data_IF_450421337411
#
_entry.id   IF_450421337411
#
_cell.length_a   1.000
_cell.length_b   1.000
_cell.length_c   1.000
_cell.angle_alpha   90.00
_cell.angle_beta   90.00
_cell.angle_gamma   90.00
#
_symmetry.space_group_name_H-M   'P 1'
#
loop_
_entity.id
_entity.type
_entity.pdbx_description
1 polymer ?
#
# COMPACT_ATOMS: atom_id res chain seq x y z
N UNK A 1 64.71 41.88 43.50
CA UNK A 1 63.68 41.82 42.71
C UNK A 1 64.42 39.99 42.13
N UNK A 2 63.29 38.97 41.55
CA UNK A 2 63.59 37.62 41.29
C UNK A 2 63.82 36.60 42.47
N UNK A 3 62.77 36.17 43.03
CA UNK A 3 62.81 34.70 43.70
C UNK A 3 62.95 33.81 42.51
N UNK A 4 63.44 32.72 42.84
CA UNK A 4 63.48 31.54 42.11
C UNK A 4 63.73 30.36 43.86
N UNK A 5 62.55 29.92 44.01
CA UNK A 5 62.96 28.74 44.86
C UNK A 5 63.06 27.13 44.47
N UNK A 6 63.87 26.61 45.43
CA UNK A 6 63.42 25.22 45.82
C UNK A 6 63.89 23.82 44.42
N UNK A 7 64.20 23.48 44.12
CA UNK A 7 64.52 22.40 43.04
C UNK A 7 65.23 21.23 43.66
N UNK A 8 64.04 20.45 44.51
CA UNK A 8 63.92 19.45 45.20
C UNK A 8 62.00 18.77 45.66
N UNK A 9 61.49 19.13 44.67
CA UNK A 9 60.07 18.54 45.70
C UNK A 9 59.19 18.47 43.81
N UNK A 10 59.82 17.78 42.91
CA UNK A 10 59.14 17.62 41.77
C UNK A 10 59.02 15.99 41.51
N UNK A 11 60.01 15.50 42.21
CA UNK A 11 60.38 13.54 41.65
C UNK A 11 59.21 12.65 42.25
N UNK A 12 59.20 13.07 43.42
CA UNK A 12 58.39 11.88 44.25
C UNK A 12 56.71 12.09 43.94
N UNK A 13 56.65 13.33 43.34
CA UNK A 13 55.11 13.11 43.04
C UNK A 13 54.62 12.59 41.83
N UNK A 14 55.43 13.05 41.24
CA UNK A 14 55.04 12.11 39.28
C UNK A 14 54.94 10.73 39.81
N UNK A 15 55.85 10.00 40.08
CA UNK A 15 56.04 8.23 40.55
C UNK A 15 54.46 8.19 41.56
N UNK A 16 54.27 9.07 42.07
CA UNK A 16 53.02 8.53 42.78
C UNK A 16 51.41 9.28 42.03
N UNK A 17 51.40 10.13 41.55
CA UNK A 17 50.70 10.25 39.77
C UNK A 17 50.47 9.44 39.10
N UNK A 18 51.38 8.37 38.40
CA UNK A 18 51.50 7.42 37.60
C UNK A 18 50.91 6.12 38.44
N UNK A 19 51.16 6.08 39.08
CA UNK A 19 50.10 4.81 40.26
C UNK A 19 49.18 4.91 40.57
N UNK A 20 48.63 6.25 40.79
CA UNK A 20 47.14 6.32 41.38
C UNK A 20 46.29 6.83 40.09
N UNK A 21 46.47 6.66 38.81
CA UNK A 21 45.95 6.83 37.37
C UNK A 21 45.83 5.27 36.77
N UNK A 22 47.03 4.34 37.08
CA UNK A 22 47.19 2.91 36.86
C UNK A 22 45.74 2.41 37.77
N UNK A 23 45.70 2.46 38.89
CA UNK A 23 44.73 2.03 40.18
C UNK A 23 43.67 2.77 39.36
N UNK A 24 43.33 4.16 38.88
CA UNK A 24 42.06 4.08 39.04
C UNK A 24 41.38 3.71 37.28
N UNK A 25 41.87 3.52 36.52
CA UNK A 25 41.59 3.01 35.36
C UNK A 25 41.37 1.20 35.35
N UNK A 26 41.82 0.43 36.47
CA UNK A 26 41.58 -0.90 36.98
C UNK A 26 40.12 -0.92 37.50
N UNK A 27 39.81 -0.13 38.04
CA UNK A 27 38.47 0.00 38.58
C UNK A 27 36.99 0.17 37.93
N UNK A 28 37.69 1.11 37.21
CA UNK A 28 36.57 1.34 36.00
C UNK A 28 35.78 0.26 34.56
N UNK A 29 36.62 -0.18 34.75
CA UNK A 29 36.62 -2.11 33.73
C UNK A 29 35.67 -2.69 34.67
N UNK A 30 35.70 -3.04 35.74
CA UNK A 30 34.91 -3.78 36.70
C UNK A 30 33.71 -3.42 36.81
N UNK A 31 33.19 -2.06 37.17
CA UNK A 31 31.75 -1.58 37.30
C UNK A 31 30.96 -1.79 35.54
N UNK A 32 31.60 -2.03 34.35
CA UNK A 32 30.82 -2.49 33.35
C UNK A 32 29.81 -3.50 33.77
N UNK A 33 28.86 -3.33 33.79
CA UNK A 33 27.87 -4.74 33.73
C UNK A 33 27.70 -5.15 32.08
N UNK A 34 28.04 -5.65 31.56
CA UNK A 34 27.76 -6.48 30.45
C UNK A 34 26.83 -6.89 30.81
N UNK A 35 25.06 -6.64 30.90
CA UNK A 35 24.54 -7.48 30.81
C UNK A 35 22.96 -7.05 30.25
N UNK A 36 22.95 -7.19 28.69
CA UNK A 36 21.75 -7.12 27.80
C UNK A 36 20.41 -6.34 28.41
N UNK A 37 19.98 -5.53 27.93
CA UNK A 37 18.98 -5.00 28.03
C UNK A 37 18.33 -3.78 27.09
N UNK A 38 19.17 -3.55 26.36
CA UNK A 38 18.19 -2.58 25.44
C UNK A 38 17.48 -3.42 24.85
N UNK A 39 16.17 -3.45 25.96
CA UNK A 39 14.43 -3.50 25.14
C UNK A 39 14.64 -2.72 24.45
N UNK A 40 14.40 -3.19 23.09
CA UNK A 40 13.84 -2.40 22.07
C UNK A 40 12.82 -1.55 22.93
N UNK A 41 12.49 -0.59 23.01
CA UNK A 41 11.60 0.56 22.92
C UNK A 41 11.77 0.74 21.56
N UNK A 42 11.22 -0.09 20.72
CA UNK A 42 10.09 0.51 19.01
C UNK A 42 9.05 1.38 20.07
N UNK A 43 9.09 2.80 20.39
CA UNK A 43 8.00 3.35 20.01
C UNK A 43 7.60 3.14 18.87
N UNK A 44 6.54 1.76 18.27
CA UNK A 44 6.19 1.61 17.23
C UNK A 44 5.75 3.24 16.87
N UNK A 45 6.80 4.12 16.05
CA UNK A 45 5.94 5.37 15.62
C UNK A 45 4.67 5.47 14.73
N UNK A 46 4.23 6.42 15.50
CA UNK A 46 2.63 6.01 15.04
C UNK A 46 2.82 6.58 13.54
N UNK A 47 2.31 5.51 12.93
CA UNK A 47 2.64 5.67 11.14
C UNK A 47 2.12 6.83 11.26
N UNK A 48 2.86 7.91 10.84
CA UNK A 48 1.79 9.42 10.52
C UNK A 48 1.50 9.21 9.15
N UNK A 49 0.26 7.85 9.11
CA UNK A 49 -0.55 8.10 8.12
C UNK A 49 -1.28 9.09 8.07
N UNK A 50 -0.54 10.58 7.32
CA UNK A 50 -1.28 11.32 7.00
C UNK A 50 -0.52 12.31 6.21
N UNK A 51 -0.98 12.50 4.61
CA UNK A 51 0.08 13.34 3.99
C UNK A 51 0.69 11.97 2.94
N UNK A 52 0.66 10.73 2.63
CA UNK A 52 1.54 10.16 1.57
C UNK A 52 0.81 10.61 0.91
N UNK A 53 1.24 10.91 -0.40
CA UNK A 53 1.09 11.37 -1.54
C UNK A 53 1.32 10.10 -3.24
N UNK A 54 0.76 9.76 -3.81
CA UNK A 54 1.36 8.87 -4.69
C UNK A 54 1.98 9.52 -5.81
N UNK A 55 3.18 9.70 -6.76
CA UNK A 55 3.30 10.89 -7.42
C UNK A 55 2.82 9.97 -8.80
N UNK A 56 2.82 10.69 -9.71
CA UNK A 56 2.51 10.15 -11.12
C UNK A 56 3.34 8.69 -11.57
N UNK A 57 4.58 8.75 -11.32
CA UNK A 57 5.58 7.86 -11.91
C UNK A 57 5.43 6.45 -10.76
N UNK A 58 4.66 6.40 -9.47
CA UNK A 58 4.61 5.72 -8.51
C UNK A 58 3.23 4.81 -9.02
N UNK A 59 2.11 5.96 -9.41
CA UNK A 59 0.74 4.98 -9.64
C UNK A 59 0.89 4.20 -11.07
N UNK A 60 2.37 4.68 -12.09
CA UNK A 60 2.39 4.41 -13.49
C UNK A 60 3.06 2.99 -13.05
N UNK A 61 3.80 2.44 -12.30
CA UNK A 61 4.36 1.71 -11.39
C UNK A 61 3.30 0.31 -11.31
N UNK A 62 2.51 1.04 -10.22
CA UNK A 62 1.48 -0.23 -9.49
C UNK A 62 0.74 -0.31 -10.92
N UNK A 63 0.18 0.53 -11.67
CA UNK A 63 -0.73 0.39 -12.62
C UNK A 63 0.11 -0.93 -13.77
N UNK A 64 0.97 -0.84 -13.97
CA UNK A 64 1.98 -1.76 -14.79
C UNK A 64 1.73 -3.18 -13.93
N UNK A 65 1.32 -3.26 -12.68
CA UNK A 65 1.68 -4.28 -11.55
C UNK A 65 0.27 -4.62 -12.02
N UNK A 66 -0.21 -4.07 -11.74
CA UNK A 66 -1.88 -4.62 -11.94
C UNK A 66 -2.27 -5.32 -13.38
N UNK A 67 -1.73 -4.46 -14.46
CA UNK A 67 -2.44 -5.65 -15.99
C UNK A 67 -1.18 -6.33 -15.96
N UNK A 68 0.35 -6.53 -15.06
CA UNK A 68 0.50 -8.27 -14.95
C UNK A 68 0.07 -8.59 -14.75
N UNK A 69 -0.54 -8.74 -13.83
CA UNK A 69 -1.55 -10.07 -12.66
C UNK A 69 -2.85 -9.85 -13.55
N UNK A 70 -3.16 -9.06 -14.58
CA UNK A 70 -4.62 -8.89 -15.07
C UNK A 70 -4.15 -9.93 -16.56
N UNK A 71 -3.02 -9.56 -17.28
CA UNK A 71 -2.78 -10.17 -18.07
C UNK A 71 -2.39 -11.98 -18.39
N UNK A 72 -1.86 -12.05 -16.72
CA UNK A 72 -1.50 -13.63 -16.33
C UNK A 72 -2.39 -14.29 -17.11
N UNK A 73 -4.07 -13.80 -16.09
CA UNK A 73 -4.81 -14.66 -15.79
C UNK A 73 -5.73 -14.50 -16.94
N UNK A 74 -5.41 -13.27 -17.81
CA UNK A 74 -6.30 -13.74 -19.25
C UNK A 74 -6.30 -14.91 -20.30
N UNK A 75 -7.40 -15.71 -20.69
CA UNK A 75 -6.94 -16.78 -21.07
C UNK A 75 -6.53 -16.95 -22.59
N UNK A 76 -5.85 -18.08 -23.01
CA UNK A 76 -4.61 -17.66 -24.04
C UNK A 76 -4.86 -18.85 -24.81
N UNK A 77 -5.98 -19.02 -25.66
CA UNK A 77 -6.54 -19.79 -26.42
C UNK A 77 -5.68 -20.98 -26.90
N UNK A 78 -6.01 -22.51 -26.92
CA UNK A 78 -4.71 -23.53 -26.93
C UNK A 78 -5.21 -23.93 -29.20
N UNK A 79 -5.54 -22.92 -29.46
CA UNK A 79 -5.75 -23.03 -30.79
C UNK A 79 -4.53 -22.46 -31.62
N UNK A 80 -4.10 -21.51 -30.53
CA UNK A 80 -2.76 -20.79 -31.02
C UNK A 80 -1.63 -21.54 -30.94
N UNK A 81 -1.01 -21.63 -32.07
CA UNK A 81 0.28 -22.21 -31.93
C UNK A 81 1.67 -21.14 -31.41
N UNK A 82 1.12 -19.94 -31.20
CA UNK A 82 2.01 -19.24 -30.37
C UNK A 82 2.29 -19.32 -29.10
N UNK A 83 3.40 -19.01 -28.34
CA UNK A 83 3.26 -18.06 -26.60
C UNK A 83 2.76 -17.31 -26.58
N UNK A 84 2.26 -17.17 -25.46
CA UNK A 84 1.61 -16.50 -25.18
C UNK A 84 2.58 -14.82 -24.81
N UNK A 85 2.06 -13.72 -25.71
CA UNK A 85 2.92 -12.51 -25.72
C UNK A 85 3.27 -12.26 -23.86
N UNK A 86 4.50 -11.56 -23.95
CA UNK A 86 4.41 -10.83 -22.56
C UNK A 86 3.61 -9.53 -22.84
N UNK A 87 3.48 -9.21 -21.26
CA UNK A 87 2.77 -7.74 -20.79
C UNK A 87 3.15 -6.35 -21.92
N UNK A 88 4.76 -6.22 -22.19
CA UNK A 88 5.10 -4.96 -22.58
C UNK A 88 5.06 -5.30 -24.13
N UNK A 89 4.69 -6.37 -24.83
CA UNK A 89 4.48 -6.49 -26.13
C UNK A 89 3.41 -6.54 -26.49
N UNK A 90 2.23 -6.48 -25.51
CA UNK A 90 0.74 -5.86 -25.37
C UNK A 90 0.11 -4.48 -25.53
N UNK A 91 0.96 -4.31 -24.89
CA UNK A 91 0.22 -2.65 -24.20
C UNK A 91 2.17 -2.40 -23.41
N UNK A 92 2.36 -1.07 -24.30
CA UNK A 92 3.18 -0.67 -24.43
C UNK A 92 3.35 0.99 -23.13
N UNK A 93 4.32 1.05 -22.58
CA UNK A 93 4.22 2.24 -21.17
C UNK A 93 3.60 3.47 -21.48
N UNK A 94 3.88 3.92 -22.81
CA UNK A 94 2.80 5.35 -22.83
C UNK A 94 1.36 5.02 -22.97
N UNK A 95 0.65 3.90 -23.30
CA UNK A 95 -0.55 3.60 -22.66
C UNK A 95 -1.00 2.97 -21.52
N UNK A 96 0.11 2.52 -20.10
CA UNK A 96 -0.28 2.53 -18.90
C UNK A 96 -0.36 4.29 -18.45
N UNK A 97 0.72 4.78 -18.95
CA UNK A 97 0.74 6.29 -18.20
C UNK A 97 -0.83 6.54 -18.78
N UNK A 98 -1.22 6.99 -19.93
CA UNK A 98 -2.71 7.48 -20.49
C UNK A 98 -3.60 6.59 -19.88
N UNK A 99 -3.62 5.30 -19.48
CA UNK A 99 -4.36 5.01 -18.77
C UNK A 99 -4.44 5.60 -16.71
N UNK A 100 -3.60 5.83 -16.71
CA UNK A 100 -3.29 6.91 -15.30
C UNK A 100 -3.69 8.01 -15.49
N UNK A 101 -3.23 8.89 -16.45
CA UNK A 101 -3.67 10.12 -16.51
C UNK A 101 -5.45 10.02 -16.61
N UNK A 102 -6.05 9.00 -17.57
CA UNK A 102 -7.50 8.87 -17.63
C UNK A 102 -8.22 8.75 -16.30
N UNK A 103 -7.80 7.74 -15.36
CA UNK A 103 -8.57 7.27 -14.57
C UNK A 103 -8.46 8.95 -12.83
N UNK A 104 -7.26 10.13 -13.39
CA UNK A 104 -7.22 10.46 -12.47
C UNK A 104 -7.93 11.87 -12.73
N UNK A 105 -8.07 11.92 -14.29
CA UNK A 105 -9.14 12.90 -15.01
C UNK A 105 -10.99 12.61 -14.41
N UNK A 106 -11.10 11.50 -14.83
CA UNK A 106 -12.13 10.80 -14.07
C UNK A 106 -12.61 11.06 -12.84
N UNK A 107 -11.51 10.65 -11.98
CA UNK A 107 -11.71 10.73 -10.43
C UNK A 107 -11.90 12.72 -10.18
N UNK A 108 -11.03 13.43 -11.07
CA UNK A 108 -11.30 14.87 -10.88
C UNK A 108 -12.47 15.57 -11.37
N UNK A 109 -12.99 14.98 -12.27
CA UNK A 109 -14.10 15.33 -13.12
C UNK A 109 -15.40 14.70 -11.76
N UNK A 110 -15.30 13.97 -11.42
CA UNK A 110 -16.37 13.25 -10.46
C UNK A 110 -16.66 14.83 -9.38
N UNK A 111 -15.71 14.83 -8.96
CA UNK A 111 -15.49 15.40 -7.65
C UNK A 111 -15.75 16.96 -8.52
N UNK A 112 -15.43 17.36 -9.45
CA UNK A 112 -15.72 18.77 -9.60
C UNK A 112 -17.88 18.49 -10.01
N UNK A 113 -18.08 17.62 -10.54
CA UNK A 113 -19.56 17.25 -10.61
C UNK A 113 -20.16 17.25 -9.32
N UNK A 114 -19.66 16.44 -8.42
CA UNK A 114 -20.47 16.18 -6.93
C UNK A 114 -19.60 17.41 -5.70
N UNK A 115 -18.91 18.44 -6.27
CA UNK A 115 -18.57 19.15 -5.37
C UNK A 115 -18.05 19.05 -4.33
N UNK A 116 -17.60 17.63 -4.21
CA UNK A 116 -16.75 16.54 -3.19
C UNK A 116 -15.72 15.67 -3.62
N UNK A 117 -14.53 15.61 -3.68
CA UNK A 117 -13.93 14.17 -3.94
C UNK A 117 -13.80 13.29 -3.33
N UNK A 118 -13.75 12.33 -3.77
CA UNK A 118 -13.93 10.62 -3.45
C UNK A 118 -13.43 10.86 -1.74
N UNK A 119 -13.98 10.12 -1.00
CA UNK A 119 -13.59 10.06 0.86
C UNK A 119 -12.61 8.55 1.18
N UNK A 120 -11.92 9.07 2.15
CA UNK A 120 -11.17 7.64 2.57
C UNK A 120 -11.94 6.93 3.03
N UNK A 121 -13.86 7.05 3.46
CA UNK A 121 -14.75 5.56 3.87
C UNK A 121 -15.11 5.52 2.38
N UNK A 122 -15.25 6.42 1.59
CA UNK A 122 -15.78 5.54 0.19
C UNK A 122 -14.87 4.72 -0.22
N UNK A 123 -13.55 4.71 -0.60
CA UNK A 123 -12.45 3.95 -0.63
C UNK A 123 -12.53 2.50 -0.21
N UNK A 124 -12.36 2.89 0.95
CA UNK A 124 -12.45 1.85 2.05
C UNK A 124 -13.95 0.76 1.43
N UNK A 125 -14.88 1.42 1.54
CA UNK A 125 -16.11 0.73 1.57
C UNK A 125 -16.02 -0.20 -0.03
N UNK A 126 -15.08 0.64 -0.90
CA UNK A 126 -15.31 0.22 -2.42
C UNK A 126 -14.66 -1.04 -1.75
N UNK A 127 -13.40 -0.85 -1.08
CA UNK A 127 -11.77 -2.01 -1.06
C UNK A 127 -12.80 -3.12 -0.02
N UNK A 128 -13.82 -3.03 0.80
CA UNK A 128 -14.66 -4.12 1.28
C UNK A 128 -15.64 -4.93 0.63
N UNK A 129 -16.35 -3.96 -0.29
CA UNK A 129 -17.55 -4.49 -1.41
C UNK A 129 -16.47 -5.34 -2.34
N UNK A 130 -15.39 -5.42 -2.86
CA UNK A 130 -14.58 -5.83 -3.97
C UNK A 130 -14.08 -6.97 -2.59
N UNK A 131 -13.31 -6.84 -1.84
CA UNK A 131 -13.18 -8.44 -0.98
C UNK A 131 -14.49 -9.48 -0.29
N UNK A 132 -15.58 -8.81 -0.49
CA UNK A 132 -16.84 -9.66 -0.48
C UNK A 132 -17.16 -10.06 -1.57
N UNK A 133 -17.29 -9.38 -2.29
CA UNK A 133 -18.24 -9.78 -3.48
C UNK A 133 -17.62 -10.29 -5.12
N UNK A 134 -15.97 -10.46 -4.85
CA UNK A 134 -15.24 -10.74 -6.30
C UNK A 134 -15.68 -12.55 -6.18
N UNK A 135 -15.58 -13.01 -7.50
CA UNK A 135 -15.80 -14.34 -8.09
C UNK A 135 -14.47 -14.91 -8.05
N UNK A 136 -13.00 -14.65 -8.01
CA UNK A 136 -11.91 -14.40 -8.09
C UNK A 136 -11.14 -13.72 -7.09
N UNK A 137 -11.19 -14.66 -5.82
CA UNK A 137 -10.73 -14.44 -4.67
C UNK A 137 -8.85 -14.72 -4.87
N UNK A 138 -8.37 -15.49 -5.80
CA UNK A 138 -7.73 -15.62 -5.89
C UNK A 138 -6.30 -14.41 -6.72
N UNK A 139 -7.54 -13.99 -7.74
CA UNK A 139 -6.72 -12.80 -8.69
C UNK A 139 -6.84 -11.47 -7.62
N UNK A 140 -7.74 -11.58 -6.78
CA UNK A 140 -7.79 -10.19 -6.13
C UNK A 140 -6.69 -10.58 -4.99
N UNK A 141 -6.39 -11.46 -4.64
CA UNK A 141 -5.32 -11.93 -3.47
C UNK A 141 -4.13 -11.15 -4.49
N UNK A 142 -3.80 -11.72 -5.60
CA UNK A 142 -2.68 -11.25 -6.13
C UNK A 142 -2.61 -10.03 -6.29
N UNK A 143 -3.57 -9.50 -7.14
CA UNK A 143 -3.36 -7.70 -7.07
C UNK A 143 -3.18 -7.22 -6.23
N UNK A 144 -3.40 -7.97 -4.51
CA UNK A 144 -2.99 -6.85 -3.49
C UNK A 144 -1.63 -6.62 -2.71
N UNK A 145 -1.27 -8.47 -3.15
CA UNK A 145 0.11 -8.71 -3.14
C UNK A 145 1.08 -7.92 -3.97
N UNK A 146 0.93 -7.72 -5.36
CA UNK A 146 1.59 -6.86 -6.29
C UNK A 146 1.61 -5.39 -6.26
N UNK A 147 0.24 -4.92 -5.20
CA UNK A 147 0.63 -3.93 -4.60
C UNK A 147 1.50 -3.46 -2.87
N UNK A 148 1.83 -5.05 -2.58
CA UNK A 148 2.38 -4.80 -1.49
C UNK A 148 1.88 -5.10 -0.16
N UNK A 149 0.45 -5.30 -0.73
CA UNK A 149 -0.43 -5.59 0.57
C UNK A 149 -0.60 -4.06 1.34
N UNK A 150 -0.28 -2.91 0.57
CA UNK A 150 -0.36 -1.74 1.29
C UNK A 150 -1.82 -0.92 1.36
N UNK A 151 -2.43 -0.67 2.46
CA UNK A 151 -3.61 -0.59 2.05
C UNK A 151 -4.24 0.87 1.41
N UNK A 152 -3.02 1.81 1.34
CA UNK A 152 -2.93 3.12 0.58
C UNK A 152 -2.97 2.85 -0.40
N UNK A 153 -2.00 2.03 -1.15
CA UNK A 153 -1.90 1.83 -2.65
C UNK A 153 -2.93 1.14 -3.05
N UNK A 154 -3.40 0.09 -2.23
CA UNK A 154 -4.53 -0.48 -2.78
C UNK A 154 -6.21 0.57 -3.08
N UNK A 155 -6.21 1.29 -2.27
CA UNK A 155 -7.31 2.18 -2.16
C UNK A 155 -6.75 3.37 -3.14
N UNK A 156 -5.92 3.99 -3.41
CA UNK A 156 -5.37 4.85 -4.55
C UNK A 156 -4.98 4.27 -5.77
N UNK A 157 -4.81 3.35 -6.17
CA UNK A 157 -4.69 2.69 -7.71
C UNK A 157 -5.43 1.60 -8.02
N UNK A 158 -6.21 1.01 -7.35
CA UNK A 158 -7.25 -0.35 -7.86
C UNK A 158 -8.66 0.19 -7.39
N UNK A 159 -9.04 0.90 -6.10
CA UNK A 159 -10.62 1.10 -5.50
C UNK A 159 -10.89 2.55 -6.62
N UNK A 160 -9.75 3.42 -6.15
CA UNK A 160 -10.17 4.73 -6.71
C UNK A 160 -10.43 4.89 -8.21
N UNK A 161 -10.10 4.13 -9.23
CA UNK A 161 -10.06 4.09 -10.67
C UNK A 161 -10.98 3.49 -10.90
N UNK A 162 -11.80 2.35 -10.12
CA UNK A 162 -12.76 1.65 -10.46
C UNK A 162 -13.74 2.44 -9.48
N UNK A 163 -13.68 2.73 -8.98
CA UNK A 163 -14.99 3.46 -8.43
C UNK A 163 -15.65 4.88 -8.77
N UNK A 164 -14.39 5.42 -9.38
CA UNK A 164 -14.39 6.87 -10.09
C UNK A 164 -15.34 6.42 -11.67
N UNK A 165 -14.85 5.51 -12.19
CA UNK A 165 -15.51 5.10 -13.34
C UNK A 165 -17.18 4.19 -13.01
N UNK A 166 -16.78 3.60 -12.12
CA UNK A 166 -18.64 3.43 -11.57
C UNK A 166 -19.89 4.63 -11.58
N UNK A 167 -19.15 5.37 -10.70
CA UNK A 167 -19.79 6.64 -10.50
C UNK A 167 -20.14 7.71 -11.80
N UNK A 168 -19.48 7.21 -12.61
CA UNK A 168 -19.48 8.32 -13.77
C UNK A 168 -20.59 7.78 -15.20
N UNK A 169 -19.82 6.44 -15.18
CA UNK A 169 -21.03 5.39 -15.84
C UNK A 169 -22.10 5.14 -15.93
N UNK A 170 -22.94 5.38 -14.17
CA UNK A 170 -24.09 5.40 -13.78
C UNK A 170 -24.75 6.74 -13.30
N UNK A 171 -25.01 8.09 -14.36
CA UNK A 171 -25.26 8.73 -13.79
C UNK A 171 -26.42 9.27 -13.07
N UNK A 172 -27.90 8.74 -13.29
CA UNK A 172 -28.99 8.38 -13.07
C UNK A 172 -29.58 8.93 -11.97
N UNK A 173 -28.98 8.38 -10.69
CA UNK A 173 -28.94 8.34 -9.28
C UNK A 173 -27.34 8.56 -8.38
N UNK A 174 -27.49 9.69 -7.78
CA UNK A 174 -27.81 9.68 -6.64
C UNK A 174 -29.24 8.78 -6.23
N UNK A 175 -28.57 7.59 -5.97
CA UNK A 175 -29.76 6.83 -5.47
C UNK A 175 -30.24 7.50 -4.09
N UNK A 176 -30.81 8.38 -4.01
CA UNK A 176 -31.57 8.78 -2.99
C UNK A 176 -30.87 8.50 -1.61
N UNK A 177 -30.13 7.69 -0.89
CA UNK A 177 -29.95 6.75 0.35
C UNK A 177 -28.71 6.76 0.30
N UNK A 178 -27.38 7.21 -0.16
CA UNK A 178 -26.10 6.57 0.54
C UNK A 178 -25.90 7.39 1.55
N UNK A 179 -26.52 8.36 2.10
CA UNK A 179 -26.28 8.61 3.27
C UNK A 179 -26.62 9.63 4.06
N UNK A 180 -27.87 9.99 4.02
CA UNK A 180 -29.12 10.24 4.85
C UNK A 180 -29.36 9.70 5.89
N UNK A 181 -29.01 8.12 6.70
CA UNK A 181 -29.67 7.98 7.67
C UNK A 181 -28.19 6.63 8.45
N UNK A 182 -27.27 6.69 8.11
CA UNK A 182 -26.39 5.29 8.86
C UNK A 182 -24.73 6.12 9.21
N UNK A 183 -24.30 7.04 8.93
CA UNK A 183 -23.55 7.69 9.72
C UNK A 183 -23.67 8.69 10.19
N UNK A 184 -24.84 8.63 11.15
CA UNK A 184 -25.26 9.67 12.50
C UNK A 184 -24.05 9.35 13.43
N UNK A 185 -22.98 9.12 13.40
CA UNK A 185 -22.34 9.14 14.25
C UNK A 185 -20.78 9.58 14.34
N UNK A 186 -20.15 10.60 14.45
CA UNK A 186 -19.04 10.98 14.53
C UNK A 186 -17.90 10.49 15.24
N UNK A 187 -17.32 9.43 14.40
CA UNK A 187 -16.24 8.52 15.04
C UNK A 187 -14.80 9.38 13.58
N UNK A 188 -13.97 10.16 14.48
CA UNK A 188 -12.98 10.11 13.77
C UNK A 188 -12.07 9.05 13.81
N UNK A 189 -12.29 7.88 12.80
CA UNK A 189 -11.32 7.10 13.03
C UNK A 189 -10.10 7.36 11.88
N UNK A 190 -8.93 7.33 12.35
CA UNK A 190 -7.77 8.01 12.02
C UNK A 190 -7.93 7.49 9.98
N UNK A 191 -6.63 8.24 9.77
CA UNK A 191 -6.45 8.81 8.02
C UNK A 191 -5.92 7.48 7.31
N UNK A 192 -6.54 6.24 7.88
CA UNK A 192 -5.63 4.98 7.30
C UNK A 192 -6.25 3.90 7.15
N UNK A 193 -6.61 3.58 6.06
CA UNK A 193 -6.85 2.12 4.85
C UNK A 193 -7.11 1.11 5.91
N UNK A 194 -7.49 0.24 6.25
CA UNK A 194 -7.47 -1.42 6.33
C UNK A 194 -7.56 -2.02 5.69
N UNK A 195 -6.35 -3.26 5.01
CA UNK A 195 -6.59 -4.09 4.43
C UNK A 195 -7.33 -5.09 4.76
N UNK A 196 -8.44 -5.12 3.35
CA UNK A 196 -9.63 -5.97 3.56
C UNK A 196 -9.04 -7.64 3.57
N UNK A 197 -9.99 -8.52 4.73
CA UNK A 197 -9.88 -9.55 4.43
C UNK A 197 -10.41 -10.36 3.20
N UNK A 198 -10.16 -11.09 2.08
CA UNK A 198 -10.79 -11.45 1.14
C UNK A 198 -11.26 -12.34 1.52
N UNK A 199 -12.80 -12.84 1.26
CA UNK A 199 -13.62 -13.99 1.80
C UNK A 199 -13.29 -15.13 0.98
N UNK A 200 -13.08 -16.10 1.46
CA UNK A 200 -13.48 -17.72 0.33
C UNK A 200 -14.68 -17.48 0.15
N UNK A 201 -15.64 -18.10 -1.25
CA UNK A 201 -16.58 -18.12 -1.38
C UNK A 201 -16.60 -19.64 -0.95
N UNK A 202 -17.91 -19.18 0.25
CA UNK A 202 -18.55 -20.29 0.71
C UNK A 202 -20.09 -21.16 -0.30
N UNK A 203 -19.93 -21.61 -0.88
CA UNK A 203 -20.84 -22.84 -1.42
C UNK A 203 -21.52 -21.93 -2.59
N UNK A 204 -21.78 -20.92 -2.82
CA UNK A 204 -22.50 -20.24 -3.00
C UNK A 204 -22.31 -18.92 -4.18
N UNK A 205 -23.30 -18.69 -5.30
CA UNK A 205 -23.17 -17.96 -6.06
C UNK A 205 -23.32 -16.67 -6.16
N UNK A 206 -22.79 -15.61 -5.40
CA UNK A 206 -22.62 -14.24 -5.12
C UNK A 206 -22.56 -13.82 -6.88
N UNK A 207 -23.55 -12.53 -7.06
CA UNK A 207 -23.26 -12.27 -8.06
C UNK A 207 -22.25 -10.99 -8.42
N UNK A 208 -21.80 -11.62 -9.61
CA UNK A 208 -20.49 -10.29 -9.82
C UNK A 208 -20.64 -9.34 -10.16
N UNK A 209 -20.72 -8.46 -8.80
CA UNK A 209 -20.98 -7.07 -9.08
C UNK A 209 -19.68 -6.24 -9.28
N UNK A 210 -18.70 -7.18 -9.73
CA UNK A 210 -17.19 -6.64 -10.16
C UNK A 210 -16.59 -6.95 -11.47
N UNK A 211 -16.31 -6.20 -12.31
CA UNK A 211 -15.65 -6.52 -13.31
C UNK A 211 -14.29 -5.23 -13.01
N UNK A 212 -13.26 -6.31 -13.88
CA UNK A 212 -12.20 -5.53 -13.69
C UNK A 212 -12.82 -4.14 -15.39
N UNK A 213 -12.56 -3.06 -14.68
CA UNK A 213 -12.70 -2.42 -15.34
C UNK A 213 -11.83 -2.09 -16.76
N UNK A 214 -12.26 -2.14 -17.48
CA UNK A 214 -11.59 -1.77 -19.17
C UNK A 214 -11.56 -0.23 -19.00
N UNK A 215 -10.54 0.53 -18.17
CA UNK A 215 -9.88 1.70 -18.59
C UNK A 215 -9.74 2.14 -20.23
N UNK A 216 -10.06 3.07 -20.66
CA UNK A 216 -10.67 2.97 -22.01
C UNK A 216 -9.12 2.35 -22.64
N UNK A 217 -9.28 1.63 -23.47
CA UNK A 217 -8.15 1.52 -24.00
C UNK A 217 -7.35 -0.08 -24.12
N UNK A 218 -7.73 -0.61 -23.41
CA UNK A 218 -7.41 -2.21 -22.96
C UNK A 218 -8.46 -2.90 -24.37
N UNK A 219 -7.86 -4.07 -24.79
CA UNK A 219 -8.93 -4.59 -25.96
C UNK A 219 -9.32 -5.79 -25.16
N UNK A 220 -10.78 -5.38 -25.46
CA UNK A 220 -11.87 -6.01 -24.47
C UNK A 220 -11.54 -7.10 -23.57
N UNK A 221 -11.55 -6.73 -22.23
CA UNK A 221 -12.26 -7.93 -21.46
C UNK A 221 -13.51 -8.99 -21.71
N UNK A 222 -12.80 -9.99 -22.77
CA UNK A 222 -13.74 -10.86 -23.03
C UNK A 222 -13.53 -12.21 -21.81
N UNK A 223 -12.58 -11.52 -20.67
CA UNK A 223 -12.02 -12.71 -19.96
C UNK A 223 -12.59 -12.16 -18.97
N UNK A 224 -13.10 -13.36 -17.88
CA UNK A 224 -12.82 -13.63 -16.61
C UNK A 224 -13.96 -14.37 -16.14
N UNK A 225 -14.89 -15.32 -16.80
CA UNK A 225 -15.88 -16.53 -17.15
C UNK A 225 -14.95 -18.11 -16.54
N UNK A 226 -14.30 -18.24 -15.36
CA UNK A 226 -14.41 -19.28 -15.18
C UNK A 226 -15.78 -19.65 -14.47
N UNK A 227 -16.66 -19.70 -15.06
CA UNK A 227 -17.83 -20.08 -14.35
C UNK A 227 -17.73 -20.56 -13.09
N UNK A 228 -18.52 -20.55 -11.80
CA UNK A 228 -18.97 -21.30 -10.75
C UNK A 228 -19.71 -22.69 -11.60
N UNK A 229 -19.57 -23.68 -11.45
CA UNK A 229 -19.88 -24.52 -12.32
C UNK A 229 -19.62 -25.09 -13.96
N UNK A 230 -18.37 -25.82 -13.33
CA UNK A 230 -17.84 -26.74 -14.69
C UNK A 230 -17.48 -28.04 -13.98
N UNK A 231 -18.16 -28.85 -13.43
CA UNK A 231 -18.16 -29.90 -13.10
C UNK A 231 -17.27 -30.73 -14.18
N UNK A 232 -15.84 -31.02 -13.84
CA UNK A 232 -15.20 -32.50 -14.72
C UNK A 232 -16.20 -33.25 -15.23
N UNK A 233 -16.22 -33.25 -16.55
CA UNK A 233 -17.04 -34.09 -17.35
C UNK A 233 -15.61 -34.54 -18.36
#
# INVERSE_FOLDING_TARGET
MKRKLSTKLDFFNLRALIGLLLCAATVYFILIPIRSGLAFLNPRAPATASQRTLRFEERVFYQRAIEEVYWRHRIWPKERSDLKPSLDAVISQAQIEKKVRNYLRNSQALADYSQRPLTTEQLQAEMDRMAQNTRQPEVLQELFEALGNDPFVIAECLARPILAERLLAHPAVERVKQQSRTFDQTVAVGVDYTLPAISDPSGGCIGDTWTPTNLTGAPDAEFLTRQCGLAAK
#
